data_IF_618071799196
#
_entry.id   IF_618071799196
#
_cell.length_a   1.000
_cell.length_b   1.000
_cell.length_c   1.000
_cell.angle_alpha   90.00
_cell.angle_beta   90.00
_cell.angle_gamma   90.00
#
_symmetry.space_group_name_H-M   'P 1'
#
loop_
_entity.id
_entity.type
_entity.pdbx_description
1 polymer ?
#
# COMPACT_ATOMS: atom_id res chain seq x y z
N UNK A 1 -55.39 8.16 5.55
CA UNK A 1 -54.31 7.68 5.92
C UNK A 1 -53.65 6.96 5.11
N UNK A 2 -53.99 6.66 4.04
CA UNK A 2 -53.27 6.08 2.88
C UNK A 2 -52.01 7.30 2.17
N UNK A 3 -52.65 8.30 1.72
CA UNK A 3 -51.99 9.64 1.55
C UNK A 3 -50.70 9.47 2.67
N UNK A 4 -50.83 9.53 4.01
CA UNK A 4 -49.80 9.92 4.97
C UNK A 4 -48.50 8.96 4.94
N UNK A 5 -49.29 7.78 4.73
CA UNK A 5 -48.15 6.41 4.13
C UNK A 5 -47.42 6.08 3.34
N UNK A 6 -47.98 6.95 1.91
CA UNK A 6 -46.87 6.99 0.91
C UNK A 6 -46.12 8.03 0.96
N UNK A 7 -45.97 9.31 2.06
CA UNK A 7 -45.69 10.44 2.09
C UNK A 7 -44.26 9.67 2.68
N UNK A 8 -44.20 9.29 3.80
CA UNK A 8 -44.01 8.62 4.82
C UNK A 8 -42.96 7.20 4.02
N UNK A 9 -43.53 6.74 3.51
CA UNK A 9 -42.63 5.61 1.93
C UNK A 9 -41.52 6.71 1.68
N UNK A 10 -41.87 7.52 0.75
CA UNK A 10 -40.97 8.42 -0.14
C UNK A 10 -39.63 8.93 0.79
N UNK A 11 -39.82 9.28 2.37
CA UNK A 11 -39.06 10.21 2.68
C UNK A 11 -38.21 9.40 3.14
N UNK A 12 -38.35 8.14 3.63
CA UNK A 12 -37.27 6.83 3.92
C UNK A 12 -36.85 6.43 3.11
N UNK A 13 -37.08 6.36 1.66
CA UNK A 13 -36.53 6.06 0.70
C UNK A 13 -35.62 7.07 0.49
N UNK A 14 -35.80 8.41 0.22
CA UNK A 14 -35.17 9.37 -0.17
C UNK A 14 -33.77 9.57 1.12
N UNK A 15 -34.04 9.26 2.28
CA UNK A 15 -32.89 8.90 3.54
C UNK A 15 -32.53 8.44 3.17
N UNK A 16 -33.06 6.88 2.80
CA UNK A 16 -31.76 5.84 2.32
C UNK A 16 -31.01 5.95 1.45
N UNK A 17 -31.64 6.78 0.29
CA UNK A 17 -30.73 7.03 -1.13
C UNK A 17 -29.68 7.66 -0.87
N UNK A 18 -29.94 9.11 -0.08
CA UNK A 18 -28.85 9.63 0.34
C UNK A 18 -27.95 9.74 0.80
N UNK A 19 -28.07 8.81 1.91
CA UNK A 19 -26.97 7.74 2.93
C UNK A 19 -25.67 6.92 1.92
N UNK A 20 -26.94 6.14 0.84
CA UNK A 20 -25.94 5.11 0.16
C UNK A 20 -25.38 5.85 -1.49
N UNK A 21 -25.77 7.09 -1.23
CA UNK A 21 -25.10 7.91 -2.49
C UNK A 21 -23.61 8.45 -1.87
N UNK A 22 -24.13 9.21 -0.23
CA UNK A 22 -22.83 9.66 0.57
C UNK A 22 -22.26 8.36 0.71
N UNK A 23 -22.66 7.26 0.98
CA UNK A 23 -21.45 6.23 1.00
C UNK A 23 -20.48 5.87 -0.19
N UNK A 24 -21.45 5.66 -1.12
CA UNK A 24 -20.70 5.42 -2.66
C UNK A 24 -19.40 6.49 -3.26
N UNK A 25 -19.92 8.07 -2.81
CA UNK A 25 -19.39 8.83 -2.68
C UNK A 25 -17.92 9.20 -2.16
N UNK A 26 -17.96 9.05 -0.69
CA UNK A 26 -16.86 9.03 0.08
C UNK A 26 -16.10 7.86 0.01
N UNK A 27 -16.70 6.59 -0.75
CA UNK A 27 -15.56 5.70 -0.85
C UNK A 27 -14.98 5.70 -2.25
N UNK A 28 -15.24 6.30 -3.10
CA UNK A 28 -14.74 6.80 -4.52
C UNK A 28 -13.73 8.24 -4.22
N UNK A 29 -14.14 9.29 -3.56
CA UNK A 29 -13.23 10.29 -2.89
C UNK A 29 -12.06 9.70 -2.14
N UNK A 30 -12.24 8.98 -1.48
CA UNK A 30 -11.04 7.81 -0.59
C UNK A 30 -10.01 7.41 -1.20
N UNK A 31 -10.61 6.63 -1.97
CA UNK A 31 -9.71 5.90 -3.43
C UNK A 31 -8.87 6.77 -4.24
N UNK A 32 -9.56 7.54 -4.49
CA UNK A 32 -8.44 9.13 -5.09
C UNK A 32 -7.31 9.85 -4.16
N UNK A 33 -7.78 9.85 -3.24
CA UNK A 33 -7.08 10.63 -2.00
C UNK A 33 -5.64 9.72 -1.55
N UNK A 34 -6.05 8.37 -1.18
CA UNK A 34 -5.27 7.69 -0.17
C UNK A 34 -3.39 7.49 -0.50
N UNK A 35 -3.48 7.41 -2.03
CA UNK A 35 -2.48 7.30 -1.92
C UNK A 35 -1.38 8.95 -2.34
N UNK A 36 -2.18 9.86 -2.58
CA UNK A 36 -1.42 10.85 -2.47
C UNK A 36 -1.26 11.37 -0.51
N UNK A 37 -2.27 11.15 0.34
CA UNK A 37 -2.09 11.31 1.45
C UNK A 37 -1.09 10.51 2.11
N UNK A 38 -0.95 9.06 1.69
CA UNK A 38 0.17 8.15 1.63
C UNK A 38 1.62 8.89 1.67
N UNK A 39 1.59 9.25 0.60
CA UNK A 39 3.05 9.75 -0.14
C UNK A 39 3.10 11.05 0.78
N UNK A 40 2.53 11.89 1.10
CA UNK A 40 2.85 13.17 2.32
C UNK A 40 2.78 12.83 3.12
N UNK A 41 2.41 11.78 4.15
CA UNK A 41 2.61 11.14 5.17
C UNK A 41 3.90 10.87 5.38
N UNK A 42 4.56 10.34 4.65
CA UNK A 42 5.87 9.11 4.22
C UNK A 42 6.96 10.53 3.99
N UNK A 43 6.44 11.41 3.59
CA UNK A 43 8.09 12.57 3.39
C UNK A 43 8.40 12.87 4.93
N UNK A 44 7.47 12.91 6.10
CA UNK A 44 7.77 13.27 7.37
C UNK A 44 8.12 12.50 7.34
N UNK A 45 9.86 12.42 8.49
CA UNK A 45 10.65 11.62 8.90
C UNK A 45 10.19 10.79 10.27
N UNK A 46 9.44 11.44 11.24
CA UNK A 46 8.72 11.15 12.20
C UNK A 46 7.88 9.85 12.26
N UNK A 47 7.27 10.62 11.20
CA UNK A 47 6.09 9.38 10.81
C UNK A 47 6.66 8.35 10.12
N UNK A 48 7.93 8.64 9.35
CA UNK A 48 8.34 6.99 8.93
C UNK A 48 8.85 5.99 10.26
N UNK A 49 9.63 7.15 11.34
CA UNK A 49 10.01 6.42 12.31
C UNK A 49 9.12 6.02 13.16
N UNK A 50 7.70 6.21 13.71
CA UNK A 50 6.65 5.72 14.44
C UNK A 50 6.29 4.39 13.56
N UNK A 51 6.01 4.18 12.08
CA UNK A 51 5.84 3.37 11.49
C UNK A 51 6.79 2.20 11.88
N UNK A 52 7.71 1.99 11.51
CA UNK A 52 8.97 1.21 11.48
C UNK A 52 9.04 0.95 12.86
N UNK A 53 8.95 1.57 13.92
CA UNK A 53 9.35 1.26 14.90
C UNK A 53 7.81 0.32 15.78
N UNK A 54 6.70 0.75 14.92
CA UNK A 54 5.54 -0.29 15.47
C UNK A 54 5.71 -1.32 14.50
N UNK A 55 6.24 -1.73 13.30
CA UNK A 55 6.20 -2.72 12.44
C UNK A 55 6.98 -3.77 13.21
N UNK A 56 8.10 -3.30 14.32
CA UNK A 56 8.68 -3.69 14.82
C UNK A 56 8.08 -4.48 15.88
N UNK A 57 7.35 -4.02 16.57
CA UNK A 57 6.70 -4.37 18.00
C UNK A 57 6.08 -5.23 17.36
N UNK A 58 5.29 -5.06 16.50
CA UNK A 58 4.10 -6.29 15.99
C UNK A 58 5.24 -7.85 15.17
N UNK A 59 5.92 -7.59 15.04
CA UNK A 59 7.03 -8.74 14.59
C UNK A 59 7.63 -8.75 15.59
N UNK A 60 7.64 -9.00 16.70
CA UNK A 60 7.79 -9.18 17.76
C UNK A 60 9.50 -8.47 18.19
N UNK A 61 9.61 -7.52 18.33
CA UNK A 61 11.18 -6.98 18.24
C UNK A 61 11.97 -7.14 17.19
N UNK A 62 11.75 -7.80 16.19
CA UNK A 62 12.51 -8.52 14.70
C UNK A 62 12.41 -7.26 13.81
N UNK A 63 13.41 -6.75 13.29
CA UNK A 63 13.47 -6.05 12.06
C UNK A 63 13.84 -6.91 10.75
N UNK A 64 14.18 -7.90 10.62
CA UNK A 64 14.24 -9.09 9.96
C UNK A 64 12.68 -9.01 9.11
N UNK A 65 11.97 -9.20 8.26
CA UNK A 65 10.80 -9.94 6.92
C UNK A 65 9.55 -8.94 8.05
N UNK A 66 9.98 -7.40 8.33
CA UNK A 66 9.01 -6.73 8.57
C UNK A 66 8.29 -5.64 7.69
N UNK A 67 8.52 -6.24 6.26
CA UNK A 67 8.08 -5.57 5.04
C UNK A 67 6.34 -5.24 5.14
N UNK A 68 5.98 -6.58 5.50
CA UNK A 68 4.27 -6.35 5.49
C UNK A 68 3.76 -5.77 6.81
N UNK A 69 4.41 -5.72 7.67
CA UNK A 69 4.24 -5.06 9.26
C UNK A 69 4.17 -3.46 8.62
N UNK A 70 4.90 -2.84 8.15
CA UNK A 70 5.58 -1.69 7.90
C UNK A 70 4.45 -1.25 6.99
N UNK A 71 4.08 -1.62 5.76
CA UNK A 71 3.62 -1.65 4.85
C UNK A 71 1.83 -1.44 5.36
N UNK A 72 1.41 -2.29 6.45
CA UNK A 72 0.29 -2.21 6.90
C UNK A 72 0.42 -1.46 7.81
N UNK A 73 1.15 -1.01 8.81
CA UNK A 73 1.04 0.10 9.83
C UNK A 73 1.02 1.55 8.90
N UNK A 74 1.28 1.75 7.46
CA UNK A 74 1.30 3.24 6.57
C UNK A 74 -0.14 2.60 6.23
N UNK A 75 -0.95 1.45 6.13
CA UNK A 75 -2.03 1.79 5.92
C UNK A 75 -3.36 1.74 7.07
N UNK A 76 -2.94 1.06 7.96
CA UNK A 76 -3.91 0.96 9.19
C UNK A 76 -4.28 2.77 9.67
N UNK A 77 -2.71 3.41 10.11
CA UNK A 77 -2.51 4.96 9.96
C UNK A 77 -3.01 6.11 9.20
N UNK A 78 -3.78 5.32 7.88
CA UNK A 78 -4.46 5.93 6.67
C UNK A 78 -5.73 5.66 6.63
N UNK A 79 -6.19 4.90 8.24
CA UNK A 79 -7.71 4.31 7.80
C UNK A 79 -8.02 3.02 7.29
N UNK A 80 -7.30 2.39 6.35
CA UNK A 80 -7.60 1.31 6.04
C UNK A 80 -7.56 0.01 6.80
N UNK A 81 -8.33 -0.40 6.76
CA UNK A 81 -8.64 -1.67 7.72
C UNK A 81 -7.85 -2.88 7.30
N UNK A 82 -6.52 -2.88 6.94
CA UNK A 82 -5.71 -4.09 7.47
C UNK A 82 -5.57 -4.76 8.84
N UNK A 83 -5.77 -6.16 9.10
CA UNK A 83 -5.35 -7.16 10.64
C UNK A 83 -4.07 -6.91 10.67
N UNK A 84 -4.06 -6.73 12.31
CA UNK A 84 -2.71 -6.67 13.03
C UNK A 84 -1.74 -7.94 12.63
N UNK A 85 -2.57 -9.43 12.38
CA UNK A 85 -1.76 -10.48 12.27
C UNK A 85 -1.45 -10.39 10.51
N UNK A 86 -1.46 -9.43 9.66
CA UNK A 86 -1.14 -9.80 8.57
C UNK A 86 0.41 -9.68 8.74
N UNK A 87 1.27 -10.82 8.16
CA UNK A 87 2.60 -10.99 8.62
C UNK A 87 3.24 -11.25 7.02
N UNK A 88 2.71 -11.64 6.26
CA UNK A 88 3.01 -11.80 4.78
C UNK A 88 2.03 -11.67 3.83
N UNK A 89 3.20 -11.80 2.39
CA UNK A 89 2.60 -10.69 1.37
C UNK A 89 1.67 -11.26 0.74
N UNK A 90 1.25 -12.59 1.18
CA UNK A 90 0.41 -13.36 0.40
C UNK A 90 -0.99 -13.16 1.64
N UNK A 91 -1.32 -12.38 2.51
CA UNK A 91 -1.98 -12.30 3.27
C UNK A 91 -2.63 -10.79 2.90
N UNK A 92 -1.47 -9.91 3.14
CA UNK A 92 -1.46 -8.32 2.31
C UNK A 92 -2.23 -8.51 1.41
N UNK A 93 -1.74 -8.89 0.27
CA UNK A 93 -2.59 -9.06 -0.86
C UNK A 93 -3.77 -9.67 -1.02
N UNK A 94 -4.21 -10.45 0.18
CA UNK A 94 -5.38 -10.89 0.03
C UNK A 94 -6.31 -9.84 0.69
N UNK A 95 -5.97 -9.23 2.02
CA UNK A 95 -6.81 -8.52 2.43
C UNK A 95 -7.02 -6.83 1.83
N UNK A 96 -5.79 -6.64 0.63
CA UNK A 96 -6.10 -5.29 -0.17
C UNK A 96 -6.90 -5.43 -1.59
N UNK A 97 -6.92 -7.06 -1.66
CA UNK A 97 -7.96 -7.56 -2.77
C UNK A 97 -9.40 -7.62 -1.91
N UNK A 98 -9.76 -8.34 -0.77
CA UNK A 98 -11.01 -8.02 0.02
C UNK A 98 -11.64 -6.35 -0.01
N UNK A 99 -10.62 -5.60 -0.12
CA UNK A 99 -10.81 -4.01 0.25
C UNK A 99 -11.29 -3.44 -1.05
N UNK A 100 -11.27 -4.29 -2.11
CA UNK A 100 -11.64 -3.82 -3.55
C UNK A 100 -10.24 -3.29 -4.39
N UNK A 101 -9.33 -3.35 -3.94
CA UNK A 101 -7.97 -3.00 -4.67
C UNK A 101 -7.63 -3.82 -5.75
N UNK A 102 -7.12 -3.25 -6.79
CA UNK A 102 -6.87 -3.51 -8.01
C UNK A 102 -4.88 -3.79 -8.52
N UNK A 103 -4.85 -4.98 -8.67
CA UNK A 103 -3.54 -5.19 -9.31
C UNK A 103 -3.29 -4.79 -10.94
N UNK A 104 -2.47 -3.90 -10.79
CA UNK A 104 -1.54 -3.67 -12.07
C UNK A 104 0.08 -3.67 -12.25
N UNK A 105 0.47 -4.34 -13.09
CA UNK A 105 1.62 -4.63 -13.97
C UNK A 105 2.19 -3.43 -14.59
N UNK A 106 1.41 -2.25 -14.88
CA UNK A 106 1.98 -1.46 -16.00
C UNK A 106 2.96 -0.14 -15.17
N UNK A 107 3.72 -0.01 -14.89
CA UNK A 107 4.87 0.31 -13.53
C UNK A 107 4.90 2.17 -14.45
N UNK A 108 4.34 2.17 -15.54
CA UNK A 108 4.13 4.05 -15.89
C UNK A 108 3.39 4.21 -15.60
N UNK A 109 2.05 3.94 -14.89
CA UNK A 109 1.11 4.10 -13.75
C UNK A 109 1.40 4.36 -12.81
N UNK A 110 2.46 4.01 -12.20
CA UNK A 110 3.36 4.16 -10.51
C UNK A 110 2.70 5.33 -10.18
N UNK A 111 1.84 5.66 -9.42
CA UNK A 111 2.04 6.93 -8.72
C UNK A 111 2.58 7.01 -6.82
N UNK A 112 3.16 8.07 -6.59
CA UNK A 112 3.31 7.96 -5.25
C UNK A 112 2.31 7.68 -4.36
N UNK A 113 2.41 7.05 -3.39
CA UNK A 113 1.85 6.29 -2.37
C UNK A 113 1.07 4.58 -2.93
N UNK A 114 1.72 4.55 -3.80
CA UNK A 114 1.31 3.16 -4.10
C UNK A 114 1.89 1.87 -3.85
N UNK A 115 1.55 0.86 -3.59
CA UNK A 115 1.82 -0.16 -2.98
C UNK A 115 2.42 -1.10 -4.29
N UNK A 116 3.68 -1.25 -3.81
CA UNK A 116 4.33 -1.97 -4.70
C UNK A 116 4.63 -3.68 -4.17
N UNK A 117 4.72 -4.37 -4.87
CA UNK A 117 5.19 -6.04 -4.68
C UNK A 117 6.48 -6.49 -5.73
N UNK A 118 7.44 -7.12 -5.58
CA UNK A 118 8.52 -7.68 -6.43
C UNK A 118 7.67 -9.42 -6.63
N UNK A 119 9.21 -9.59 -7.23
CA UNK A 119 8.86 -10.76 -7.90
C UNK A 119 8.66 -12.23 -6.89
N UNK A 120 8.99 -13.21 -7.16
CA UNK A 120 9.42 -14.25 -6.11
C UNK A 120 10.70 -14.33 -6.00
N UNK A 121 11.58 -15.41 -5.19
CA UNK A 121 12.84 -15.17 -4.79
C UNK A 121 13.90 -15.80 -6.63
N UNK A 122 13.05 -16.65 -7.20
CA UNK A 122 13.48 -16.85 -8.61
C UNK A 122 13.17 -15.98 -9.82
N UNK A 123 13.00 -14.74 -9.64
CA UNK A 123 12.24 -13.68 -10.29
C UNK A 123 11.14 -13.54 -11.11
N UNK A 124 10.09 -14.78 -10.83
CA UNK A 124 9.07 -14.62 -11.48
C UNK A 124 8.02 -13.80 -11.50
N UNK A 125 7.58 -13.69 -11.99
CA UNK A 125 5.96 -12.31 -11.47
C UNK A 125 4.98 -12.85 -11.42
N UNK A 126 4.81 -13.88 -11.52
CA UNK A 126 4.09 -14.55 -11.23
C UNK A 126 3.60 -15.81 -9.69
N UNK A 127 5.16 -15.34 -9.23
CA UNK A 127 5.14 -15.65 -7.97
C UNK A 127 4.62 -15.49 -6.88
N UNK A 128 4.72 -16.25 -5.66
CA UNK A 128 4.70 -15.11 -4.31
C UNK A 128 5.88 -14.37 -4.20
N UNK A 129 5.33 -12.88 -3.75
CA UNK A 129 5.72 -11.66 -4.16
C UNK A 129 7.16 -12.08 -2.47
N UNK A 130 8.34 -11.69 -2.43
CA UNK A 130 9.03 -11.84 -1.64
C UNK A 130 9.01 -10.52 -0.48
N UNK A 131 8.53 -9.53 -0.79
CA UNK A 131 8.72 -7.89 -0.50
C UNK A 131 7.78 -7.05 -1.25
N UNK A 132 7.17 -6.42 -0.33
CA UNK A 132 6.32 -5.12 -0.62
C UNK A 132 7.16 -3.68 0.13
N UNK A 133 6.64 -2.73 -0.47
CA UNK A 133 7.31 -1.61 -0.23
C UNK A 133 6.01 -0.23 -1.10
N UNK A 134 6.25 1.32 -0.21
CA UNK A 134 5.68 2.37 -1.08
C UNK A 134 6.46 2.65 -1.59
N UNK A 135 5.95 2.86 -3.22
CA UNK A 135 6.79 3.89 -3.93
C UNK A 135 6.26 5.62 -3.60
N UNK A 136 7.09 6.09 -3.66
CA UNK A 136 7.81 7.63 -3.14
C UNK A 136 7.45 8.45 -4.74
N UNK A 137 8.46 8.11 -5.58
CA UNK A 137 8.72 8.68 -6.69
C UNK A 137 10.26 7.76 -7.98
N UNK A 138 10.03 8.25 -9.04
CA UNK A 138 10.72 8.29 -10.03
C UNK A 138 12.38 8.83 -9.50
N UNK A 139 13.84 8.30 -9.59
CA UNK A 139 14.89 9.51 -9.42
C UNK A 139 14.91 10.17 -10.95
N UNK A 140 14.81 9.57 -11.84
CA UNK A 140 14.77 10.52 -12.97
C UNK A 140 13.52 10.07 -13.99
N UNK A 141 12.83 10.57 -14.73
CA UNK A 141 11.73 10.88 -15.35
C UNK A 141 12.11 10.30 -16.60
N UNK A 142 10.88 9.46 -17.01
CA UNK A 142 11.05 8.50 -17.85
C UNK A 142 12.01 7.65 -17.85
N UNK A 143 13.41 7.50 -16.58
CA UNK A 143 14.01 6.37 -16.34
C UNK A 143 13.03 5.50 -15.23
N UNK A 144 12.81 4.11 -15.77
CA UNK A 144 12.37 3.45 -14.56
C UNK A 144 12.87 2.23 -13.65
N UNK A 145 14.56 2.52 -13.59
CA UNK A 145 15.13 1.49 -13.61
C UNK A 145 15.18 1.88 -11.68
N UNK A 146 15.63 2.91 -11.83
CA UNK A 146 15.96 3.44 -10.15
C UNK A 146 14.38 4.31 -9.32
N UNK A 147 13.81 4.32 -8.26
CA UNK A 147 12.85 4.74 -7.36
C UNK A 147 13.39 5.22 -6.33
N UNK A 148 12.49 6.10 -5.77
CA UNK A 148 12.74 6.45 -4.02
C UNK A 148 11.45 5.53 -3.86
N UNK A 149 12.02 4.90 -2.56
CA UNK A 149 10.69 4.23 -2.01
C UNK A 149 10.74 4.31 -0.61
N UNK A 150 9.59 3.82 0.25
CA UNK A 150 9.89 3.73 2.01
C UNK A 150 9.10 1.80 1.88
N UNK A 151 10.37 1.33 2.47
CA UNK A 151 10.04 0.31 3.25
C UNK A 151 10.77 -0.12 4.33
N UNK A 152 10.90 -1.60 5.24
CA UNK A 152 11.77 -1.83 6.14
C UNK A 152 13.21 -1.95 6.25
N UNK A 153 13.76 -2.20 5.00
CA UNK A 153 15.11 -2.83 4.96
C UNK A 153 16.40 -1.05 4.97
N UNK A 154 15.82 -0.65 6.07
CA UNK A 154 16.65 0.31 6.35
C UNK A 154 18.16 0.21 6.61
N UNK A 155 18.28 -0.98 7.16
CA UNK A 155 19.69 -1.44 7.62
C UNK A 155 20.46 -1.56 6.45
N UNK A 156 19.86 -2.28 5.19
CA UNK A 156 20.59 -2.73 3.80
C UNK A 156 20.92 -1.00 3.18
N UNK A 157 20.47 0.03 3.80
CA UNK A 157 20.44 1.45 3.15
C UNK A 157 20.88 2.43 4.03
N UNK A 158 22.20 2.56 4.94
CA UNK A 158 22.70 3.24 5.91
C UNK A 158 21.62 3.91 7.30
N UNK A 159 20.49 2.94 7.56
CA UNK A 159 19.96 3.32 8.02
C UNK A 159 18.21 4.22 7.69
N UNK A 160 18.19 4.26 6.57
CA UNK A 160 17.27 4.71 5.94
C UNK A 160 16.20 4.59 5.29
N UNK A 161 15.34 4.08 5.36
CA UNK A 161 13.91 4.25 5.56
C UNK A 161 13.14 4.75 4.50
N UNK A 162 13.23 6.01 4.28
CA UNK A 162 13.60 6.53 2.46
C UNK A 162 14.69 6.48 2.11
N UNK A 163 15.12 5.52 0.79
CA UNK A 163 15.96 5.67 0.07
C UNK A 163 15.66 5.30 -1.53
N UNK A 164 16.96 5.53 -2.23
CA UNK A 164 16.97 4.65 -3.38
C UNK A 164 17.07 3.51 -3.91
N UNK A 165 15.71 2.65 -4.34
CA UNK A 165 16.10 1.45 -4.95
C UNK A 165 16.28 1.05 -6.18
N UNK A 166 17.12 -0.22 -7.04
CA UNK A 166 16.67 -0.39 -8.25
C UNK A 166 15.69 -1.20 -8.16
N UNK A 167 14.62 -1.17 -9.02
CA UNK A 167 13.30 -1.63 -8.93
C UNK A 167 12.88 -2.52 -9.87
N UNK A 168 13.85 -2.43 -11.31
CA UNK A 168 13.66 -2.84 -12.59
C UNK A 168 14.64 -4.76 -12.74
N UNK A 169 15.64 -4.53 -12.17
CA UNK A 169 16.47 -5.78 -12.16
C UNK A 169 16.58 -6.62 -11.11
N UNK A 170 16.30 -7.79 -11.02
CA UNK A 170 17.03 -8.84 -10.15
C UNK A 170 18.05 -8.65 -9.98
N UNK A 171 19.16 -8.00 -8.84
CA UNK A 171 20.48 -7.94 -8.89
C UNK A 171 21.00 -10.01 -8.38
N UNK A 172 21.07 -10.34 -9.78
CA UNK A 172 21.51 -12.10 -8.63
C UNK A 172 22.74 -12.52 -8.25
N UNK A 173 23.12 -11.20 -8.66
CA UNK A 173 24.92 -11.77 -8.71
C UNK A 173 25.68 -11.00 -7.26
N UNK A 174 25.29 -10.71 -6.41
CA UNK A 174 25.76 -9.98 -4.81
C UNK A 174 25.09 -10.11 -3.74
N UNK A 175 26.02 -10.47 -2.56
CA UNK A 175 25.35 -10.62 -1.33
C UNK A 175 24.13 -9.87 -0.67
N UNK A 176 23.74 -8.95 -1.82
CA UNK A 176 22.56 -8.35 -1.17
C UNK A 176 21.81 -7.95 -2.21
N UNK A 177 21.62 -8.87 -3.14
CA UNK A 177 20.64 -8.58 -4.93
C UNK A 177 18.92 -8.54 -3.78
N UNK A 178 18.48 -7.52 -4.55
CA UNK A 178 16.93 -7.35 -4.49
C UNK A 178 16.48 -7.41 -5.37
N UNK A 179 15.22 -8.37 -5.04
CA UNK A 179 13.73 -8.91 -6.21
C UNK A 179 13.56 -7.42 -6.65
N UNK A 180 13.24 -7.65 -7.94
CA UNK A 180 12.81 -6.86 -9.07
C UNK A 180 11.13 -6.55 -8.96
N UNK A 181 10.86 -5.17 -9.03
CA UNK A 181 9.16 -5.19 -8.95
C UNK A 181 8.45 -6.06 -10.14
N UNK A 182 7.27 -6.19 -9.44
CA UNK A 182 6.39 -7.22 -9.90
C UNK A 182 5.30 -6.41 -10.86
N UNK A 183 4.18 -5.94 -9.56
CA UNK A 183 3.17 -5.39 -9.17
C UNK A 183 2.76 -4.25 -8.73
N UNK A 184 1.51 -3.42 -8.68
CA UNK A 184 1.53 -2.81 -7.57
C UNK A 184 -0.05 -3.12 -7.47
N UNK A 185 -0.81 -2.34 -6.38
CA UNK A 185 -1.99 -2.32 -5.96
C UNK A 185 -2.39 -0.20 -6.05
N UNK A 186 -3.62 -0.55 -6.33
CA UNK A 186 -4.36 0.49 -6.68
C UNK A 186 -5.53 0.57 -5.72
N UNK A 187 -6.11 1.44 -4.95
CA UNK A 187 -7.03 1.32 -4.28
C UNK A 187 -8.40 1.66 -4.61
#
# INVERSE_FOLDING_TARGET
>A
MKGIKKIVLIIVTLVISVTVIGKIYNQYFRKDTLSPQIYSKLQQRDYRLTMYSNAIKLNNGKSANTCVFFVSEVLRSNSVKIPYGTCNTTELLNDLKKLGWRKSTDYTRLKPGNICFTTDASGNKNGIPTHTYIFMKWVKQGNYDNAYICDNQAKDYNGKIYHIRNVKNSVIKSNNGKDAFSFFMIP
#
